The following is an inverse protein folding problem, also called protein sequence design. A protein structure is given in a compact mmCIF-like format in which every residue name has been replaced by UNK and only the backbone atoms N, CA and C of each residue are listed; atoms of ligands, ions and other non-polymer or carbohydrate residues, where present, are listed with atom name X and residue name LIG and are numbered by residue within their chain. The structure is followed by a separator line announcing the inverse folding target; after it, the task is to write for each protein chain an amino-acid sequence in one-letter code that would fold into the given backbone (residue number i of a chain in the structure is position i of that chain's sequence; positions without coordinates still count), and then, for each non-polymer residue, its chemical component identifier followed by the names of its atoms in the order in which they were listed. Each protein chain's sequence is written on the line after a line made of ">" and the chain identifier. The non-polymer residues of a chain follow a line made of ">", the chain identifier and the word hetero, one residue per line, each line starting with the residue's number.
data_IF_007377624064
#
_entry.id   IF_007377624064
#
_cell.length_a   1.000
_cell.length_b   1.000
_cell.length_c   1.000
_cell.angle_alpha   90.00
_cell.angle_beta   90.00
_cell.angle_gamma   90.00
#
_symmetry.space_group_name_H-M   'P 1'
#
loop_
_entity.id
_entity.type
_entity.pdbx_description
1 polymer ?
#
# COMPACT_ATOMS: atom_id res chain seq x y z
N UNK A 1 32.97 -24.50 -33.49
CA UNK A 1 32.47 -23.70 -33.95
C UNK A 1 30.85 -23.19 -33.68
N UNK A 2 29.91 -24.08 -34.49
CA UNK A 2 28.52 -24.24 -34.66
C UNK A 2 28.04 -24.35 -32.63
N UNK A 3 28.79 -25.23 -31.94
CA UNK A 3 27.88 -24.94 -30.49
C UNK A 3 28.16 -23.83 -29.74
N UNK A 4 29.31 -23.64 -29.37
CA UNK A 4 29.32 -22.16 -28.94
C UNK A 4 28.47 -20.90 -28.97
N UNK A 5 28.15 -20.81 -30.88
CA UNK A 5 27.01 -20.10 -31.61
C UNK A 5 25.64 -20.08 -30.84
N UNK A 6 25.04 -21.81 -31.09
CA UNK A 6 23.67 -22.09 -30.40
C UNK A 6 23.83 -21.63 -28.67
N UNK A 7 24.90 -22.59 -27.56
CA UNK A 7 24.84 -21.52 -26.39
C UNK A 7 24.36 -20.40 -26.08
N UNK A 8 25.28 -19.33 -27.11
CA UNK A 8 25.17 -17.54 -27.34
C UNK A 8 23.77 -17.29 -27.40
N UNK A 9 23.43 -18.10 -28.63
CA UNK A 9 22.00 -17.45 -28.79
C UNK A 9 20.48 -18.06 -27.94
N UNK A 10 21.06 -19.16 -27.27
CA UNK A 10 19.92 -19.60 -26.14
C UNK A 10 20.33 -18.67 -24.85
N UNK A 11 21.73 -17.98 -24.74
CA UNK A 11 21.31 -17.83 -23.39
C UNK A 11 20.70 -15.82 -23.87
N UNK A 12 21.09 -15.37 -24.93
CA UNK A 12 20.71 -14.13 -25.60
C UNK A 12 18.55 -14.41 -25.42
N UNK A 13 18.24 -15.28 -25.91
CA UNK A 13 16.88 -15.87 -26.10
C UNK A 13 16.39 -15.92 -24.82
N UNK A 14 16.89 -16.31 -23.69
CA UNK A 14 16.31 -16.08 -22.68
C UNK A 14 16.45 -15.18 -21.44
N UNK A 15 17.75 -14.31 -22.24
CA UNK A 15 17.73 -12.62 -21.43
C UNK A 15 16.54 -12.09 -21.73
N UNK A 16 15.95 -12.32 -23.24
CA UNK A 16 15.09 -11.34 -23.79
C UNK A 16 13.60 -11.77 -23.26
N UNK A 17 13.48 -13.22 -22.98
CA UNK A 17 12.28 -13.65 -22.63
C UNK A 17 11.66 -13.12 -20.84
N UNK A 18 12.46 -12.76 -20.16
CA UNK A 18 13.31 -12.27 -19.05
C UNK A 18 12.50 -10.91 -19.10
N UNK A 19 12.38 -9.83 -20.04
CA UNK A 19 12.51 -8.83 -20.21
C UNK A 19 10.83 -8.31 -20.86
N UNK A 20 9.98 -9.37 -21.21
CA UNK A 20 8.62 -9.55 -21.55
C UNK A 20 7.89 -9.26 -20.55
N UNK A 21 7.92 -10.29 -19.28
CA UNK A 21 7.50 -10.30 -18.42
C UNK A 21 7.60 -9.14 -17.64
N UNK A 22 6.32 -8.43 -17.71
CA UNK A 22 5.88 -7.60 -16.61
C UNK A 22 5.13 -8.14 -15.95
N UNK A 23 5.24 -8.23 -14.48
CA UNK A 23 4.89 -8.40 -13.48
C UNK A 23 4.28 -7.57 -13.30
N UNK A 24 2.84 -7.30 -13.75
CA UNK A 24 1.85 -6.74 -13.11
C UNK A 24 1.25 -6.66 -12.00
N UNK A 25 2.11 -6.39 -10.68
CA UNK A 25 1.51 -6.61 -9.34
C UNK A 25 0.49 -5.73 -9.25
N UNK A 26 -0.52 -6.72 -9.40
CA UNK A 26 -1.50 -5.95 -9.05
C UNK A 26 -2.06 -6.32 -7.58
N UNK A 27 -1.92 -5.31 -6.45
CA UNK A 27 -1.98 -5.30 -5.13
C UNK A 27 -3.37 -5.29 -5.26
N UNK A 28 -4.20 -5.42 -5.65
CA UNK A 28 -5.75 -5.59 -5.60
C UNK A 28 -5.61 -6.14 -3.70
N UNK A 29 -5.48 -4.49 -3.09
CA UNK A 29 -5.66 -4.89 -1.63
C UNK A 29 -6.56 -4.91 -1.45
N UNK A 30 -7.58 -6.42 -0.52
CA UNK A 30 -8.29 -6.17 -0.47
C UNK A 30 -8.60 -5.56 0.45
N UNK A 31 -9.71 -4.48 0.53
CA UNK A 31 -9.89 -3.56 2.04
C UNK A 31 -10.99 -4.38 2.48
N UNK A 32 -10.70 -5.48 3.34
CA UNK A 32 -11.77 -5.70 4.18
C UNK A 32 -12.27 -4.90 5.17
N UNK A 33 -13.98 -4.33 4.75
CA UNK A 33 -14.20 -3.22 5.58
C UNK A 33 -14.32 -3.14 6.83
N UNK A 34 -14.34 -4.66 7.49
CA UNK A 34 -13.90 -4.92 8.74
C UNK A 34 -13.32 -4.37 9.86
N UNK A 35 -11.91 -3.85 9.04
CA UNK A 35 -10.57 -3.75 9.98
C UNK A 35 -10.67 -1.68 9.70
N UNK A 36 -11.61 -1.13 9.00
CA UNK A 36 -11.58 -0.15 8.76
C UNK A 36 -12.86 0.38 9.90
N UNK A 37 -12.33 1.64 10.45
CA UNK A 37 -13.47 2.82 10.97
C UNK A 37 -13.28 3.76 10.44
N UNK A 38 -14.52 4.11 9.81
CA UNK A 38 -15.12 5.12 8.69
C UNK A 38 -16.37 5.98 9.07
N UNK A 39 -16.10 7.35 9.26
CA UNK A 39 -17.23 8.11 9.65
C UNK A 39 -17.54 9.18 8.52
N UNK A 40 -18.73 10.02 8.52
CA UNK A 40 -19.31 10.44 7.50
C UNK A 40 -19.41 12.13 8.21
N UNK A 41 -18.82 12.43 9.46
CA UNK A 41 -18.82 13.54 9.71
C UNK A 41 -17.77 13.69 11.14
N UNK A 42 -17.41 14.81 11.26
CA UNK A 42 -16.31 15.48 12.42
C UNK A 42 -17.63 14.52 13.69
N UNK A 43 -15.87 14.96 14.94
CA UNK A 43 -16.26 14.58 16.02
C UNK A 43 -16.60 15.44 16.90
N UNK A 44 -17.48 15.70 17.47
CA UNK A 44 -17.73 16.46 18.43
C UNK A 44 -17.81 16.73 19.97
N UNK A 45 -16.87 15.65 20.38
CA UNK A 45 -16.69 15.41 21.30
C UNK A 45 -15.51 14.16 21.53
N UNK A 46 -15.04 13.84 22.65
CA UNK A 46 -13.64 13.27 22.75
C UNK A 46 -14.21 11.64 22.71
N UNK A 47 -15.19 11.44 22.91
CA UNK A 47 -15.22 9.70 22.50
C UNK A 47 -16.36 9.33 21.39
N UNK A 48 -16.57 10.28 20.01
CA UNK A 48 -16.27 10.38 19.18
C UNK A 48 -15.29 10.27 18.17
N UNK A 49 -13.81 11.05 19.17
CA UNK A 49 -13.01 11.30 18.03
C UNK A 49 -11.58 9.80 18.07
N UNK A 50 -11.09 9.48 17.22
CA UNK A 50 -10.62 8.70 16.65
C UNK A 50 -8.86 8.53 17.13
N UNK A 51 -8.73 7.47 18.24
CA UNK A 51 -7.94 7.20 18.89
C UNK A 51 -6.50 6.81 18.16
N UNK A 52 -5.67 7.40 18.13
CA UNK A 52 -3.97 6.43 17.58
C UNK A 52 -3.13 7.11 18.42
N UNK A 53 -2.08 5.65 18.12
CA UNK A 53 -0.65 6.07 19.22
C UNK A 53 -0.34 4.47 18.97
N UNK A 54 0.96 4.83 19.44
CA UNK A 54 2.69 3.67 19.29
C UNK A 54 2.88 3.46 20.38
N UNK A 55 2.25 3.11 21.64
CA UNK A 55 3.01 2.88 23.54
C UNK A 55 3.17 4.40 23.59
N UNK A 56 3.84 4.99 23.29
CA UNK A 56 4.57 6.08 23.98
C UNK A 56 3.71 7.15 23.51
N UNK A 57 3.73 7.68 22.91
CA UNK A 57 2.22 8.50 23.04
C UNK A 57 1.19 8.36 22.00
N UNK A 58 -0.22 9.35 22.29
CA UNK A 58 -1.65 8.83 21.98
C UNK A 58 -1.74 10.42 21.39
N UNK A 59 -2.70 10.21 20.42
CA UNK A 59 -3.10 11.38 20.36
C UNK A 59 -5.09 10.71 19.86
N UNK A 60 -6.02 11.88 19.56
CA UNK A 60 -7.31 12.04 19.26
C UNK A 60 -7.48 13.17 18.09
N UNK A 61 -7.78 12.57 17.10
CA UNK A 61 -8.13 13.12 16.06
C UNK A 61 -9.89 13.53 15.82
N UNK A 62 -9.96 14.87 15.86
CA UNK A 62 -11.42 15.10 15.77
C UNK A 62 -11.95 15.21 14.20
N UNK A 63 -11.36 16.00 13.33
CA UNK A 63 -11.37 15.44 11.72
C UNK A 63 -12.47 16.47 11.30
N UNK A 64 -11.93 17.80 11.87
CA UNK A 64 -13.18 18.97 12.02
C UNK A 64 -12.51 19.90 10.40
N UNK A 65 -13.30 20.09 9.90
CA UNK A 65 -13.54 20.73 8.82
C UNK A 65 -12.94 21.97 8.60
N UNK A 66 -13.29 23.10 8.94
CA UNK A 66 -12.68 24.70 9.89
C UNK A 66 -11.76 24.52 10.38
N UNK A 67 -11.51 23.86 11.39
CA UNK A 67 -10.54 24.05 12.35
C UNK A 67 -10.31 22.27 12.68
N UNK A 68 -9.33 21.76 12.55
CA UNK A 68 -8.71 20.50 13.63
C UNK A 68 -8.17 20.67 14.73
N UNK A 69 -8.63 19.82 15.94
CA UNK A 69 -8.10 19.06 16.86
C UNK A 69 -7.47 18.03 16.92
N UNK A 70 -6.55 17.95 16.98
CA UNK A 70 -5.28 16.87 17.91
C UNK A 70 -4.80 17.30 19.43
N UNK A 71 -5.68 16.20 20.40
CA UNK A 71 -5.31 16.25 21.99
C UNK A 71 -4.04 15.40 21.89
#
# INVERSE_FOLDING_TARGET
>A
MKFKKQLSLLVLVLSFLSLFSCNSIKTDKEENPSVMLWYDKPATNWSEALPLGNGRLGAMVYGGIEKEVIQ
#
